data_IF_735219248374
#
_entry.id   IF_735219248374
#
_cell.length_a   1.000
_cell.length_b   1.000
_cell.length_c   1.000
_cell.angle_alpha   90.00
_cell.angle_beta   90.00
_cell.angle_gamma   90.00
#
_symmetry.space_group_name_H-M   'P 1'
#
loop_
_entity.id
_entity.type
_entity.pdbx_description
1 polymer ?
#
# COMPACT_ATOMS: atom_id res chain seq x y z
N UNK A 1 14.39 -3.52 -10.84
CA UNK A 1 15.29 -3.71 -10.53
C UNK A 1 15.59 -2.56 -9.43
N UNK A 2 15.46 -2.82 -8.30
CA UNK A 2 15.32 -1.69 -6.96
C UNK A 2 16.01 0.34 -7.53
N UNK A 3 16.15 0.37 -8.40
CA UNK A 3 16.62 1.77 -8.99
C UNK A 3 15.27 2.48 -9.35
N UNK A 4 14.60 1.11 -10.04
CA UNK A 4 13.14 1.75 -10.51
C UNK A 4 12.38 2.15 -9.13
N UNK A 5 12.35 1.28 -8.30
CA UNK A 5 11.78 1.15 -6.68
C UNK A 5 11.53 2.79 -6.36
N UNK A 6 12.79 3.13 -6.09
CA UNK A 6 12.91 4.57 -5.62
C UNK A 6 12.94 5.70 -6.42
N UNK A 7 12.52 5.04 -7.96
CA UNK A 7 12.45 6.46 -8.60
C UNK A 7 14.29 7.01 -9.02
N UNK A 8 14.41 8.00 -10.32
CA UNK A 8 16.00 8.83 -10.01
C UNK A 8 15.50 10.10 -10.23
N UNK A 9 14.26 10.28 -9.21
CA UNK A 9 13.91 11.89 -9.51
C UNK A 9 13.79 12.71 -10.57
N UNK A 10 13.48 11.83 -11.66
CA UNK A 10 13.37 12.31 -13.08
C UNK A 10 11.96 12.24 -13.54
N UNK A 11 11.71 13.20 -14.13
CA UNK A 11 9.98 13.08 -14.44
C UNK A 11 9.98 11.83 -16.06
N UNK A 12 9.50 11.03 -16.15
CA UNK A 12 9.87 10.61 -17.64
C UNK A 12 8.80 11.52 -18.58
N UNK A 13 9.30 11.25 -19.61
CA UNK A 13 8.83 11.89 -20.77
C UNK A 13 7.50 11.47 -21.32
N UNK A 14 6.63 12.99 -21.05
CA UNK A 14 5.25 13.09 -21.49
C UNK A 14 4.23 12.68 -19.85
N UNK A 15 5.32 12.81 -18.57
CA UNK A 15 4.64 13.13 -18.00
C UNK A 15 4.49 14.54 -17.08
N UNK A 16 3.75 15.46 -16.61
CA UNK A 16 3.72 16.84 -16.23
C UNK A 16 5.31 16.38 -14.89
N UNK A 17 5.95 17.43 -15.06
CA UNK A 17 7.33 17.41 -13.91
C UNK A 17 6.59 17.92 -12.98
N UNK A 18 5.88 19.02 -13.01
CA UNK A 18 5.59 19.64 -11.90
C UNK A 18 4.68 18.91 -10.36
N UNK A 19 3.91 17.67 -11.17
CA UNK A 19 3.43 16.60 -10.34
C UNK A 19 3.79 15.23 -9.89
N UNK A 20 5.13 14.92 -11.19
CA UNK A 20 5.97 14.07 -10.87
C UNK A 20 6.10 13.66 -9.38
N UNK A 21 6.06 12.75 -8.57
CA UNK A 21 6.27 12.37 -7.62
C UNK A 21 6.57 10.67 -7.16
N UNK A 22 7.64 10.72 -6.66
CA UNK A 22 8.31 9.53 -6.45
C UNK A 22 8.82 9.31 -5.19
N UNK A 23 9.05 7.98 -4.28
CA UNK A 23 9.89 8.14 -3.60
C UNK A 23 11.11 8.49 -3.12
N UNK A 24 12.13 8.93 -4.02
CA UNK A 24 12.93 9.75 -4.07
C UNK A 24 12.79 11.44 -3.66
N UNK A 25 11.86 12.25 -4.55
CA UNK A 25 11.54 12.99 -3.95
C UNK A 25 10.89 13.66 -3.52
N UNK A 26 10.05 12.13 -1.92
CA UNK A 26 9.32 12.32 -1.56
C UNK A 26 10.76 12.23 -0.36
N UNK A 27 12.00 11.41 -0.43
CA UNK A 27 12.74 11.78 0.57
C UNK A 27 13.94 13.05 0.54
N UNK A 28 13.83 13.20 -0.47
CA UNK A 28 14.49 14.49 -0.51
C UNK A 28 14.03 15.65 -0.40
N UNK A 29 12.80 15.55 0.75
CA UNK A 29 11.17 17.14 0.84
C UNK A 29 12.39 16.57 2.84
N UNK A 30 12.36 15.71 2.99
CA UNK A 30 12.37 14.95 4.54
C UNK A 30 13.89 15.59 5.40
N UNK A 31 13.65 16.29 6.53
CA UNK A 31 15.51 16.05 7.20
C UNK A 31 15.76 15.12 7.45
N UNK A 32 17.15 15.08 7.58
CA UNK A 32 18.17 13.51 7.66
C UNK A 32 17.05 13.13 9.04
N UNK A 33 17.37 13.38 9.94
CA UNK A 33 16.33 12.94 10.88
C UNK A 33 14.90 12.36 10.55
N UNK A 34 14.10 12.99 9.78
CA UNK A 34 13.15 12.48 9.07
C UNK A 34 13.08 11.65 8.20
N UNK A 35 14.29 11.28 7.30
CA UNK A 35 14.52 10.33 6.36
C UNK A 35 14.93 8.84 7.38
N UNK A 36 15.23 8.99 8.26
CA UNK A 36 15.55 7.67 9.14
C UNK A 36 14.26 7.59 9.74
N UNK A 37 13.54 8.11 10.38
CA UNK A 37 12.22 7.97 10.96
C UNK A 37 10.99 6.98 9.58
N UNK A 38 11.35 8.05 8.39
CA UNK A 38 10.97 7.17 7.96
C UNK A 38 10.67 5.91 7.54
N UNK A 39 12.00 5.26 7.65
CA UNK A 39 12.41 3.63 7.75
C UNK A 39 11.92 2.65 8.73
N UNK A 40 11.56 3.79 9.87
CA UNK A 40 11.49 2.55 11.60
C UNK A 40 10.34 2.50 11.76
N UNK A 41 9.93 1.50 11.64
CA UNK A 41 8.26 0.64 12.13
C UNK A 41 7.73 1.61 13.68
N UNK A 42 9.22 1.83 14.24
CA UNK A 42 8.51 2.45 15.48
C UNK A 42 8.18 3.70 15.09
N UNK A 43 8.66 4.73 14.83
CA UNK A 43 8.19 5.53 14.24
C UNK A 43 6.38 5.93 14.11
N UNK A 44 5.57 5.16 13.89
CA UNK A 44 4.33 4.21 13.98
C UNK A 44 3.59 5.21 15.61
N UNK A 45 4.38 4.27 16.53
CA UNK A 45 4.31 4.41 18.24
C UNK A 45 4.65 5.89 18.76
N UNK A 46 5.35 6.64 17.80
CA UNK A 46 5.68 7.68 18.67
C UNK A 46 4.65 8.95 18.50
N UNK A 47 4.56 9.55 19.80
CA UNK A 47 3.58 11.22 19.17
C UNK A 47 4.49 12.25 18.97
N UNK A 48 3.54 12.64 18.11
CA UNK A 48 3.74 13.96 17.23
C UNK A 48 3.51 13.36 15.88
N UNK A 49 4.03 12.16 15.54
CA UNK A 49 3.67 11.69 13.90
C UNK A 49 2.27 12.32 13.00
N UNK A 50 2.40 12.94 12.28
CA UNK A 50 1.58 13.82 11.63
C UNK A 50 1.22 12.84 10.35
N UNK A 51 0.14 13.31 9.73
CA UNK A 51 -0.21 12.92 7.98
C UNK A 51 0.89 13.46 7.45
N UNK A 52 1.03 14.43 7.23
CA UNK A 52 2.15 15.64 6.98
C UNK A 52 3.23 14.78 5.93
N UNK A 53 3.47 13.57 7.25
CA UNK A 53 4.85 12.97 7.66
C UNK A 53 4.53 12.45 6.31
N UNK A 54 3.69 11.26 6.24
CA UNK A 54 3.33 10.32 5.30
C UNK A 54 3.73 10.74 3.60
N UNK A 55 4.46 9.89 2.73
CA UNK A 55 4.31 9.57 1.78
C UNK A 55 2.72 9.73 0.62
N UNK A 56 1.78 9.00 1.34
CA UNK A 56 0.39 9.14 1.24
C UNK A 56 -0.23 10.40 1.27
N UNK A 57 -0.03 11.07 2.11
CA UNK A 57 -0.60 12.40 2.55
C UNK A 57 -0.15 13.56 1.28
N UNK A 58 1.15 13.54 1.40
CA UNK A 58 1.88 14.25 -0.27
C UNK A 58 1.28 13.65 -1.16
N UNK A 59 1.18 12.61 -1.49
CA UNK A 59 0.93 12.01 -2.96
C UNK A 59 -0.46 12.62 -3.21
N UNK A 60 -1.56 12.64 -1.94
CA UNK A 60 -3.18 13.05 -1.96
C UNK A 60 -2.84 14.39 -2.31
N UNK A 61 -2.45 15.03 -1.96
CA UNK A 61 -2.22 16.71 -2.25
C UNK A 61 -1.90 17.13 -3.10
N UNK A 62 -1.00 16.14 -3.73
CA UNK A 62 -0.20 16.61 -5.16
C UNK A 62 -1.42 16.26 -6.67
N UNK A 63 -2.08 15.24 -5.78
CA UNK A 63 -3.26 14.91 -6.77
C UNK A 63 -4.56 15.77 -6.57
N UNK A 64 -4.82 16.14 -5.37
CA UNK A 64 -6.08 17.20 -5.63
C UNK A 64 -5.25 18.90 -5.81
N UNK A 65 -4.51 18.85 -5.78
CA UNK A 65 -3.53 20.58 -6.73
C UNK A 65 -3.79 19.96 -7.97
N UNK A 66 -3.61 18.97 -8.50
CA UNK A 66 -3.71 18.67 -10.05
C UNK A 66 -4.87 18.43 -10.49
N UNK A 67 -6.30 18.27 -9.79
CA UNK A 67 -7.45 18.00 -10.09
C UNK A 67 -7.96 19.54 -9.89
N UNK A 68 -7.57 20.53 -9.11
CA UNK A 68 -7.73 21.65 -9.09
C UNK A 68 -7.64 22.45 -10.37
N UNK A 69 -6.03 22.08 -11.02
CA UNK A 69 -5.61 22.71 -11.88
C UNK A 69 -6.16 23.05 -13.15
N UNK A 70 -6.43 21.50 -12.95
CA UNK A 70 -6.99 21.00 -14.89
C UNK A 70 -8.41 20.27 -14.88
N UNK A 71 -8.68 20.23 -13.88
CA UNK A 71 -10.46 19.94 -13.70
C UNK A 71 -11.49 20.11 -15.27
N UNK A 72 -11.01 21.73 -15.94
CA UNK A 72 -11.48 21.97 -17.26
C UNK A 72 -10.87 21.65 -18.81
N UNK A 73 -9.85 20.68 -18.20
CA UNK A 73 -9.11 19.75 -19.13
C UNK A 73 -9.33 18.28 -19.43
N UNK A 74 -9.37 17.77 -20.49
CA UNK A 74 -8.91 16.41 -20.70
C UNK A 74 -7.80 16.29 -19.93
N UNK A 75 -7.80 15.07 -18.82
CA UNK A 75 -6.79 14.54 -17.97
C UNK A 75 -5.76 12.94 -17.88
N UNK A 76 -5.15 12.64 -17.85
CA UNK A 76 -5.11 11.34 -17.50
C UNK A 76 -4.16 11.29 -15.88
N UNK A 77 -4.18 10.81 -15.06
CA UNK A 77 -3.82 11.48 -13.29
C UNK A 77 -3.77 9.78 -12.98
N UNK A 78 -2.74 9.24 -12.67
CA UNK A 78 -2.06 7.89 -12.03
C UNK A 78 -1.68 8.71 -10.26
N UNK A 79 -2.44 7.99 -9.28
CA UNK A 79 -2.17 8.31 -8.15
C UNK A 79 -1.70 7.16 -7.55
N UNK A 80 -0.32 6.92 -7.04
CA UNK A 80 0.36 5.58 -6.38
C UNK A 80 0.99 5.36 -4.94
N UNK A 81 0.12 5.35 -4.46
CA UNK A 81 0.36 5.02 -2.54
C UNK A 81 1.71 3.91 -2.68
N UNK A 82 2.90 4.38 -1.97
CA UNK A 82 3.36 3.08 -1.52
C UNK A 82 3.02 2.39 0.19
N UNK A 83 2.22 3.50 0.51
CA UNK A 83 1.17 2.46 1.53
C UNK A 83 0.77 1.55 1.20
N UNK A 84 0.66 0.66 1.87
CA UNK A 84 1.31 -0.13 3.38
C UNK A 84 2.67 -0.87 2.83
N UNK A 85 3.14 -0.40 2.17
CA UNK A 85 4.73 -1.30 1.92
C UNK A 85 5.37 -0.82 3.53
N UNK A 86 6.27 -1.95 3.87
CA UNK A 86 6.86 -1.33 4.59
C UNK A 86 8.06 -0.27 4.94
N UNK A 87 8.25 0.13 6.30
CA UNK A 87 7.97 0.10 7.40
C UNK A 87 6.33 0.13 8.23
N UNK A 88 5.06 0.24 7.32
CA UNK A 88 3.89 0.34 7.07
C UNK A 88 3.56 1.62 7.97
N UNK A 89 4.11 2.85 7.84
CA UNK A 89 3.82 4.32 8.52
C UNK A 89 2.87 4.50 8.71
N UNK A 90 1.83 5.06 9.89
CA UNK A 90 0.33 5.39 9.34
C UNK A 90 0.40 6.33 10.69
N UNK A 91 -0.34 7.20 10.61
CA UNK A 91 -0.38 8.40 11.61
C UNK A 91 -1.42 7.87 12.97
N UNK A 92 -1.60 8.48 14.27
CA UNK A 92 -3.12 7.82 15.21
C UNK A 92 -4.01 8.69 13.89
N UNK A 93 -5.18 8.40 14.74
CA UNK A 93 -5.40 7.13 15.18
C UNK A 93 -5.36 5.87 14.63
N UNK A 94 -4.92 5.42 13.48
CA UNK A 94 -4.85 4.17 12.28
C UNK A 94 -3.47 3.68 13.00
N UNK A 95 -2.85 4.09 13.56
CA UNK A 95 -1.22 2.98 14.16
C UNK A 95 -1.82 2.05 15.16
N UNK A 96 -2.67 2.40 15.90
CA UNK A 96 -3.55 1.55 17.05
C UNK A 96 -4.70 1.05 16.93
N UNK A 97 -5.35 1.24 15.96
CA UNK A 97 -6.67 0.70 15.14
C UNK A 97 -6.61 -0.48 15.75
N UNK A 98 -5.64 -1.65 15.00
CA UNK A 98 -5.75 -2.66 15.10
C UNK A 98 -4.92 -3.17 15.95
N UNK A 99 -4.42 -2.59 17.32
CA UNK A 99 -3.69 -2.93 18.67
C UNK A 99 -4.62 -4.63 19.09
N UNK A 100 -3.69 -5.78 18.92
CA UNK A 100 -4.19 -7.07 19.51
C UNK A 100 -5.15 -7.98 18.59
N UNK A 101 -4.84 -7.56 17.26
CA UNK A 101 -5.57 -8.11 16.55
C UNK A 101 -5.12 -9.09 15.92
N UNK A 102 -5.55 -10.45 15.98
CA UNK A 102 -5.38 -11.56 15.19
C UNK A 102 -5.89 -12.11 13.98
N UNK A 103 -5.25 -12.90 13.20
CA UNK A 103 -6.11 -13.79 12.37
C UNK A 103 -6.53 -15.14 12.51
N UNK A 104 -7.91 -15.28 11.82
CA UNK A 104 -8.14 -16.65 11.91
C UNK A 104 -6.98 -17.20 10.97
N UNK A 105 -6.17 -18.54 10.94
CA UNK A 105 -5.72 -19.26 9.83
C UNK A 105 -6.06 -19.14 8.71
N UNK A 106 -6.15 -19.62 7.93
CA UNK A 106 -6.42 -19.75 6.42
C UNK A 106 -6.08 -21.25 6.41
N UNK A 107 -6.93 -22.00 5.14
CA UNK A 107 -6.85 -23.59 5.46
C UNK A 107 -5.23 -23.61 4.57
N UNK A 108 -4.67 -22.93 4.02
CA UNK A 108 -3.66 -23.02 3.39
C UNK A 108 -2.74 -22.71 4.18
N UNK A 109 -2.66 -22.63 5.49
CA UNK A 109 -1.61 -22.59 6.63
C UNK A 109 -1.03 -24.01 7.17
N UNK A 110 -2.29 -25.17 6.46
CA UNK A 110 -1.60 -26.40 6.74
C UNK A 110 -0.76 -26.83 5.58
N UNK A 111 -0.37 -26.49 4.55
CA UNK A 111 0.49 -26.89 3.50
C UNK A 111 2.06 -26.66 4.27
N UNK A 112 2.59 -27.55 3.73
CA UNK A 112 4.07 -27.82 4.75
C UNK A 112 5.39 -27.30 3.28
N UNK A 113 4.34 -27.42 2.23
CA UNK A 113 5.61 -26.90 1.59
C UNK A 113 5.96 -28.17 0.83
N UNK A 114 6.10 -28.90 1.56
CA UNK A 114 7.00 -30.19 0.88
C UNK A 114 6.92 -30.70 -0.46
N UNK A 115 6.18 -30.30 -1.39
CA UNK A 115 6.09 -30.54 -2.74
C UNK A 115 5.99 -29.28 -3.61
N UNK A 116 6.90 -28.34 -2.75
CA UNK A 116 6.97 -26.68 -3.08
C UNK A 116 7.90 -26.68 -3.95
N UNK A 117 8.55 -25.62 -4.78
CA UNK A 117 10.06 -25.17 -5.02
C UNK A 117 10.51 -25.08 -3.62
N UNK A 118 11.64 -25.52 -3.79
CA UNK A 118 12.80 -25.29 -2.32
C UNK A 118 12.62 -24.03 -1.74
N UNK A 119 12.83 -22.77 -3.05
CA UNK A 119 12.64 -21.48 -2.62
C UNK A 119 11.52 -20.93 -1.69
N UNK A 120 10.27 -21.49 -1.61
CA UNK A 120 9.26 -21.43 -1.18
C UNK A 120 9.48 -21.88 0.81
N UNK A 121 10.08 -23.17 0.76
CA UNK A 121 10.79 -23.56 1.71
C UNK A 121 11.77 -22.50 2.69
N UNK A 122 12.45 -21.98 1.70
CA UNK A 122 13.47 -21.31 2.12
C UNK A 122 12.71 -19.67 2.39
N UNK A 123 11.74 -19.13 1.98
CA UNK A 123 10.99 -18.27 2.13
C UNK A 123 10.04 -18.36 3.09
N UNK A 124 9.58 -19.75 3.70
CA UNK A 124 8.81 -19.54 4.52
C UNK A 124 9.67 -19.40 6.15
N UNK A 125 10.89 -20.26 6.01
CA UNK A 125 11.87 -20.41 6.79
C UNK A 125 11.50 -19.95 8.15
N UNK A 126 11.74 -19.82 9.60
CA UNK A 126 11.52 -20.58 10.67
C UNK A 126 9.94 -20.59 10.60
N UNK A 127 9.11 -20.00 10.33
CA UNK A 127 7.57 -20.15 9.48
C UNK A 127 7.47 -21.41 9.33
N UNK A 128 7.96 -22.39 8.49
CA UNK A 128 7.61 -23.63 7.81
C UNK A 128 7.40 -24.38 9.21
N UNK A 129 7.88 -24.61 10.32
CA UNK A 129 7.58 -25.53 11.02
C UNK A 129 7.28 -24.86 12.62
N UNK A 130 6.81 -23.35 12.46
CA UNK A 130 6.05 -22.57 13.74
C UNK A 130 4.70 -22.83 14.00
N UNK A 131 4.26 -23.13 15.09
CA UNK A 131 2.80 -24.07 15.41
C UNK A 131 2.14 -22.74 14.78
N UNK A 132 0.90 -22.96 14.80
CA UNK A 132 -0.30 -21.81 14.72
C UNK A 132 -0.12 -20.58 15.03
N UNK A 133 -0.06 -20.96 16.38
CA UNK A 133 -0.84 -20.22 17.39
C UNK A 133 0.54 -19.04 17.61
N UNK A 134 1.92 -19.08 16.97
CA UNK A 134 2.94 -18.33 16.49
C UNK A 134 2.31 -17.33 15.67
N UNK A 135 2.19 -17.87 14.62
CA UNK A 135 1.99 -17.47 13.06
C UNK A 135 0.69 -15.83 13.08
N UNK A 136 -0.48 -16.47 13.99
CA UNK A 136 -1.72 -15.95 14.22
C UNK A 136 -1.32 -15.21 15.48
N UNK A 137 -0.17 -14.84 15.67
CA UNK A 137 -0.47 -14.48 17.10
C UNK A 137 -0.42 -12.55 16.78
N UNK A 138 -1.12 -11.95 17.38
CA UNK A 138 -0.91 -9.93 17.26
C UNK A 138 0.27 -10.05 17.67
N UNK A 139 0.50 -9.24 16.21
CA UNK A 139 1.90 -8.95 16.35
C UNK A 139 1.64 -7.40 16.08
N UNK A 140 2.90 -6.32 16.75
CA UNK A 140 2.94 -5.22 16.16
C UNK A 140 3.21 -4.66 14.53
N UNK A 141 4.18 -5.46 13.55
CA UNK A 141 3.68 -5.68 12.88
C UNK A 141 2.24 -5.67 11.55
N UNK A 142 1.34 -6.53 12.26
CA UNK A 142 0.65 -6.73 11.43
C UNK A 142 -0.46 -6.08 11.82
N UNK A 143 -0.83 -5.19 13.18
CA UNK A 143 -1.73 -4.20 13.61
C UNK A 143 -1.32 -2.78 12.66
N UNK A 144 0.42 -2.54 12.39
CA UNK A 144 0.65 -1.06 11.77
C UNK A 144 0.03 -1.56 10.08
N UNK A 145 0.71 -2.91 9.55
CA UNK A 145 0.31 -3.17 8.20
C UNK A 145 -1.21 -2.33 8.19
N UNK A 146 -2.28 -3.01 8.93
CA UNK A 146 -3.56 -3.02 9.31
C UNK A 146 -3.99 -1.45 8.60
N UNK A 147 -3.42 -0.68 9.99
CA UNK A 147 -3.69 0.64 10.21
C UNK A 147 -3.72 1.22 9.27
N UNK A 148 -2.45 0.88 8.28
CA UNK A 148 -1.52 1.66 7.17
C UNK A 148 -2.52 1.47 6.16
N UNK A 149 -3.05 0.35 5.73
CA UNK A 149 -4.04 0.03 4.85
C UNK A 149 -5.03 1.22 5.12
N UNK A 150 -5.74 0.83 5.98
CA UNK A 150 -6.80 1.78 6.57
C UNK A 150 -5.96 3.63 6.51
N UNK A 151 -5.14 4.06 6.87
CA UNK A 151 -4.50 4.97 6.40
C UNK A 151 -4.76 5.25 5.13
N UNK A 152 -4.15 4.47 4.03
CA UNK A 152 -4.17 4.74 2.97
C UNK A 152 -5.55 5.08 2.28
N UNK A 153 -6.40 3.73 2.35
CA UNK A 153 -7.93 4.17 2.04
C UNK A 153 -8.39 5.59 2.46
N UNK A 154 -8.54 5.85 3.87
CA UNK A 154 -8.31 7.54 3.90
C UNK A 154 -7.83 8.47 3.02
N UNK A 155 -6.86 8.33 2.60
CA UNK A 155 -5.98 9.02 1.89
C UNK A 155 -6.45 9.32 0.60
N UNK A 156 -6.68 8.08 -0.33
CA UNK A 156 -7.56 7.73 -1.03
C UNK A 156 -9.03 8.25 -1.48
N UNK A 157 -9.68 8.31 -0.39
CA UNK A 157 -11.14 8.93 0.28
C UNK A 157 -10.58 10.47 -0.02
N UNK A 158 -9.80 11.21 0.42
CA UNK A 158 -9.44 12.31 -0.15
C UNK A 158 -9.40 13.06 -1.49
N UNK A 159 -8.72 12.18 -2.06
CA UNK A 159 -8.80 12.42 -3.37
C UNK A 159 -10.12 12.16 -4.60
N UNK A 160 -10.85 10.84 -3.93
CA UNK A 160 -12.19 10.40 -4.49
C UNK A 160 -13.19 11.64 -4.20
N UNK A 161 -13.22 12.24 -3.26
CA UNK A 161 -13.92 13.14 -2.98
C UNK A 161 -13.73 14.81 -3.81
N UNK A 162 -12.65 14.55 -3.77
CA UNK A 162 -12.29 15.77 -4.66
C UNK A 162 -12.19 15.68 -6.34
N UNK A 163 -12.21 14.35 -6.91
CA UNK A 163 -12.81 14.08 -8.08
C UNK A 163 -14.47 14.00 -8.14
N UNK A 164 -14.76 13.94 -7.01
CA UNK A 164 -16.32 13.96 -7.02
C UNK A 164 -17.02 14.97 -7.22
N UNK A 165 -16.25 16.42 -7.14
CA UNK A 165 -16.58 17.64 -7.07
C UNK A 165 -15.63 18.86 -8.03
N UNK A 166 -14.90 18.19 -8.52
CA UNK A 166 -14.36 19.26 -9.66
C UNK A 166 -14.02 18.15 -10.75
N UNK A 167 -14.15 16.85 -11.15
CA UNK A 167 -14.57 16.06 -12.53
C UNK A 167 -15.12 15.12 -11.76
N UNK A 168 -16.80 15.23 -11.83
CA UNK A 168 -17.93 14.08 -11.56
C UNK A 168 -17.78 13.08 -12.34
N UNK A 169 -17.46 13.62 -13.73
CA UNK A 169 -17.74 12.85 -15.01
C UNK A 169 -16.55 11.70 -15.77
N UNK A 170 -15.71 11.97 -14.79
CA UNK A 170 -13.80 11.10 -14.49
C UNK A 170 -14.09 9.99 -14.48
N UNK A 171 -13.47 8.99 -16.00
CA UNK A 171 -13.51 7.44 -15.22
C UNK A 171 -12.60 7.42 -14.14
N UNK A 172 -13.24 6.28 -12.71
CA UNK A 172 -11.70 5.98 -11.96
C UNK A 172 -11.62 4.58 -11.50
N UNK A 173 -10.28 4.32 -12.10
CA UNK A 173 -9.97 2.70 -11.96
C UNK A 173 -9.26 3.07 -10.58
N UNK A 174 -9.54 2.11 -9.54
CA UNK A 174 -8.65 1.77 -8.51
C UNK A 174 -8.53 0.31 -8.12
N UNK A 175 -7.20 -0.33 -8.41
CA UNK A 175 -6.67 -1.37 -8.72
C UNK A 175 -5.08 -1.04 -7.54
N UNK A 176 -5.03 -2.51 -7.52
CA UNK A 176 -3.19 -3.00 -6.67
C UNK A 176 -2.48 -3.38 -7.56
N UNK A 177 -1.36 -3.41 -7.02
CA UNK A 177 -0.04 -4.09 -8.00
C UNK A 177 0.12 -5.63 -7.38
N UNK A 178 0.07 -5.87 -6.32
CA UNK A 178 -0.11 -7.10 -5.73
C UNK A 178 -1.33 -6.79 -4.15
N UNK A 179 -1.16 -8.46 -3.78
CA UNK A 179 -1.43 -8.90 -2.52
C UNK A 179 -0.67 -8.76 -2.00
N UNK A 180 -0.85 -9.91 -0.46
CA UNK A 180 0.49 -10.33 0.42
C UNK A 180 0.18 -11.49 1.06
N UNK A 181 0.82 -12.06 1.41
CA UNK A 181 0.45 -13.44 1.67
C UNK A 181 -0.42 -13.85 3.51
N UNK A 182 0.10 -12.87 4.34
CA UNK A 182 -0.39 -12.72 5.35
C UNK A 182 -0.20 -13.80 6.52
N UNK A 183 0.88 -14.95 5.95
CA UNK A 183 0.72 -16.34 6.82
C UNK A 183 -0.04 -17.51 5.88
N UNK A 184 -0.48 -17.39 5.06
CA UNK A 184 -1.26 -18.39 4.03
C UNK A 184 -0.12 -19.54 3.17
N UNK A 185 0.02 -19.93 3.60
CA UNK A 185 0.84 -21.00 3.38
C UNK A 185 2.17 -20.82 4.00
N UNK A 186 1.92 -20.64 5.22
CA UNK A 186 3.11 -19.96 6.19
C UNK A 186 4.25 -19.07 5.47
N UNK A 187 3.51 -18.33 4.55
CA UNK A 187 4.63 -17.59 4.03
C UNK A 187 4.21 -16.02 4.29
N UNK A 188 5.03 -14.88 3.93
CA UNK A 188 4.73 -13.45 4.52
C UNK A 188 5.05 -12.87 3.14
N UNK A 189 4.60 -11.37 3.24
CA UNK A 189 4.80 -10.73 2.29
C UNK A 189 4.56 -10.91 0.68
N UNK A 190 4.95 -10.93 -0.15
CA UNK A 190 4.64 -10.71 -1.82
C UNK A 190 5.54 -12.09 -2.12
N UNK A 191 6.39 -11.72 -2.55
CA UNK A 191 7.81 -12.78 -3.11
C UNK A 191 7.57 -12.81 -4.78
N UNK A 192 8.19 -13.21 -5.32
CA UNK A 192 7.90 -14.24 -6.38
C UNK A 192 6.85 -15.71 -6.97
N UNK A 193 5.79 -15.75 -6.18
CA UNK A 193 5.34 -16.51 -6.00
C UNK A 193 3.39 -16.19 -6.25
N UNK A 194 3.36 -16.98 -7.50
CA UNK A 194 1.40 -16.56 -8.20
C UNK A 194 0.27 -17.26 -7.31
N UNK A 195 0.89 -17.41 -6.06
CA UNK A 195 -0.87 -17.46 -5.11
C UNK A 195 -1.76 -16.74 -5.37
N UNK A 196 -2.89 -17.26 -5.03
CA UNK A 196 -4.42 -16.37 -5.14
C UNK A 196 -3.83 -15.06 -3.81
N UNK A 197 -3.25 -15.01 -3.13
CA UNK A 197 -3.42 -14.27 -1.88
C UNK A 197 -2.66 -13.07 -2.43
N UNK A 198 -1.51 -13.31 -3.86
CA UNK A 198 -0.70 -11.94 -4.06
C UNK A 198 -1.19 -11.73 -5.49
N UNK A 199 -1.77 -12.61 -6.02
CA UNK A 199 -2.05 -12.76 -7.93
C UNK A 199 -3.26 -11.75 -7.82
N UNK A 200 -4.75 -12.26 -7.16
CA UNK A 200 -5.98 -11.68 -6.91
C UNK A 200 -6.10 -10.48 -6.22
N UNK A 201 -6.26 -9.20 -7.27
CA UNK A 201 -5.81 -7.74 -6.93
C UNK A 201 -7.33 -7.54 -7.14
N UNK A 202 -7.70 -6.62 -6.70
CA UNK A 202 -8.90 -5.52 -6.74
C UNK A 202 -9.16 -5.36 -8.17
N UNK A 203 -10.20 -4.98 -8.39
CA UNK A 203 -10.32 -3.91 -10.08
C UNK A 203 -11.96 -3.19 -9.94
N UNK A 204 -11.65 -2.29 -9.91
CA UNK A 204 -13.21 -1.52 -9.51
C UNK A 204 -12.95 -0.28 -10.44
N UNK A 205 -14.41 -0.25 -11.62
CA UNK A 205 -13.71 0.63 -11.96
C UNK A 205 -15.67 1.64 -11.90
N UNK A 206 -15.62 2.98 -11.66
CA UNK A 206 -16.35 4.03 -11.53
C UNK A 206 -16.80 5.17 -12.69
N UNK A 207 -17.37 5.33 -13.46
CA UNK A 207 -17.56 5.67 -14.79
C UNK A 207 -18.11 4.89 -15.96
N UNK A 208 -18.24 5.31 -17.32
CA UNK A 208 -18.43 4.26 -18.44
C UNK A 208 -19.55 4.03 -18.35
N UNK A 209 -20.20 2.82 -19.78
CA UNK A 209 -21.45 2.85 -19.89
C UNK A 209 -22.93 1.71 -19.31
N UNK A 210 -21.99 1.19 -18.48
CA UNK A 210 -22.91 0.57 -17.15
C UNK A 210 -21.92 -0.02 -16.05
N UNK A 211 -22.59 -0.16 -14.76
CA UNK A 211 -22.22 -0.81 -13.70
C UNK A 211 -22.51 -2.24 -13.91
N UNK A 212 -21.77 -3.18 -13.93
CA UNK A 212 -21.47 -4.44 -13.64
C UNK A 212 -20.46 -4.96 -13.11
N UNK A 213 -20.56 -5.69 -12.35
CA UNK A 213 -20.28 -6.79 -11.49
C UNK A 213 -19.45 -8.03 -12.52
N UNK A 214 -18.39 -8.10 -12.40
CA UNK A 214 -17.58 -9.16 -12.94
C UNK A 214 -17.43 -10.19 -12.24
N UNK A 215 -17.82 -11.16 -12.14
CA UNK A 215 -16.89 -12.72 -10.96
C UNK A 215 -16.47 -13.36 -12.39
N UNK A 216 -15.38 -13.39 -12.02
CA UNK A 216 -14.41 -14.75 -12.70
C UNK A 216 -13.88 -15.57 -11.77
#
# INVERSE_FOLDING_TARGET
DGSDYFGNGICPDGWNPKYWYDMRTYLSELSDEDKIRSRDSQTSYTEGFSEEFTYAHRCSDRAIAYLNEFKDQDFFLTVSYDEPHGPSLCPAPFNHMYDGFCFESSPSFQDDLSKKPMMQQLWAGKNLHAPESEINKASKGLSLFLGCNSFADYEMGRVLDAISKLAPDAMVIYTSDHGDMLGAHRLASKNAAAYKEVANIPLIIKGGAKNQVVHE
#
